data_IF_703590450611
#
_entry.id   IF_703590450611
#
_cell.length_a   1.000
_cell.length_b   1.000
_cell.length_c   1.000
_cell.angle_alpha   90.00
_cell.angle_beta   90.00
_cell.angle_gamma   90.00
#
_symmetry.space_group_name_H-M   'P 1'
#
loop_
_entity.id
_entity.type
_entity.pdbx_description
1 polymer ?
#
# COMPACT_ATOMS: atom_id res chain seq x y z
N UNK A 1 -4.71 -11.02 -34.19
CA UNK A 1 -4.17 -9.56 -34.03
C UNK A 1 -3.83 -8.92 -35.38
N UNK A 2 -4.33 -7.98 -35.53
CA UNK A 2 -5.05 -7.12 -36.95
C UNK A 2 -3.38 -6.62 -37.12
N UNK A 3 -3.30 -6.50 -38.58
CA UNK A 3 -2.20 -6.45 -39.35
C UNK A 3 -1.68 -4.85 -39.09
N UNK A 4 -0.37 -4.55 -39.17
CA UNK A 4 0.30 -3.56 -39.27
C UNK A 4 -0.04 -2.94 -40.46
N UNK A 5 -0.13 -1.33 -41.05
CA UNK A 5 0.01 -0.63 -42.53
C UNK A 5 1.48 -0.93 -42.98
N UNK A 6 1.65 -0.84 -44.09
CA UNK A 6 2.86 -1.17 -44.74
C UNK A 6 3.81 0.31 -44.61
N UNK A 7 4.97 0.60 -44.27
CA UNK A 7 6.03 1.37 -43.54
C UNK A 7 5.22 1.90 -42.16
N UNK A 8 4.47 1.12 -41.35
CA UNK A 8 4.28 1.85 -39.72
C UNK A 8 4.56 0.54 -38.89
N UNK A 9 5.63 0.78 -38.98
CA UNK A 9 6.65 -0.18 -38.01
C UNK A 9 5.58 -0.11 -36.30
N UNK A 10 5.61 1.24 -35.89
CA UNK A 10 5.36 1.05 -34.33
C UNK A 10 4.33 2.71 -34.25
N UNK A 11 2.89 2.27 -33.84
CA UNK A 11 2.09 3.13 -33.19
C UNK A 11 1.75 3.51 -32.43
N UNK A 12 1.92 4.62 -31.77
CA UNK A 12 1.63 5.48 -30.03
C UNK A 12 0.48 4.83 -29.81
N UNK A 13 0.71 4.25 -28.17
CA UNK A 13 -0.26 3.66 -27.80
C UNK A 13 -0.49 4.87 -26.82
N UNK A 14 -2.01 4.99 -26.21
CA UNK A 14 -2.39 5.63 -25.26
C UNK A 14 -1.44 5.24 -23.55
N UNK A 15 -0.92 6.30 -23.23
CA UNK A 15 -0.46 6.43 -21.66
C UNK A 15 -1.26 6.76 -20.99
N UNK A 16 -1.12 6.41 -19.78
CA UNK A 16 -1.98 6.58 -18.38
C UNK A 16 -1.07 8.02 -17.76
N UNK A 17 -2.43 8.58 -17.23
CA UNK A 17 -1.60 10.14 -16.61
C UNK A 17 -0.73 9.65 -15.80
N UNK A 18 0.00 10.51 -16.03
CA UNK A 18 1.65 10.44 -15.05
C UNK A 18 1.03 10.21 -13.68
N UNK A 19 0.68 11.30 -13.26
CA UNK A 19 0.32 11.65 -11.77
C UNK A 19 -0.29 9.77 -10.93
N UNK A 20 -1.04 9.37 -11.70
CA UNK A 20 -1.97 8.34 -11.33
C UNK A 20 -0.82 7.11 -11.39
N UNK A 21 0.31 7.43 -12.26
CA UNK A 21 0.98 6.17 -12.67
C UNK A 21 1.66 6.03 -11.31
N UNK A 22 2.43 7.38 -11.04
CA UNK A 22 3.69 7.28 -9.97
C UNK A 22 2.41 7.39 -8.95
N UNK A 23 1.68 7.72 -8.59
CA UNK A 23 0.86 7.25 -7.45
C UNK A 23 1.10 5.87 -6.91
N UNK A 24 -0.05 5.00 -8.08
CA UNK A 24 -0.35 3.69 -7.88
C UNK A 24 1.43 3.06 -7.77
N UNK A 25 2.14 3.59 -8.78
CA UNK A 25 3.25 2.63 -8.53
C UNK A 25 4.35 2.71 -6.84
N UNK A 26 3.95 4.12 -6.60
CA UNK A 26 4.36 4.30 -4.86
C UNK A 26 4.01 3.09 -4.24
N UNK A 27 2.63 3.09 -4.27
CA UNK A 27 0.99 2.29 -3.66
C UNK A 27 1.80 0.50 -3.72
N UNK A 28 2.61 -0.06 -4.75
CA UNK A 28 2.90 -1.23 -5.44
C UNK A 28 4.29 -1.24 -4.61
N UNK A 29 5.15 -0.60 -4.76
CA UNK A 29 6.47 -0.41 -4.15
C UNK A 29 6.21 -0.97 -2.22
N UNK A 30 5.60 -0.42 -1.90
CA UNK A 30 5.20 -0.04 -0.14
C UNK A 30 4.80 -1.52 0.33
N UNK A 31 3.85 -1.98 -1.45
CA UNK A 31 3.24 -3.42 -0.61
C UNK A 31 3.91 -4.67 -1.37
N UNK A 32 5.40 -4.48 -2.02
CA UNK A 32 6.30 -5.22 -2.34
C UNK A 32 6.63 -6.07 -1.17
N UNK A 33 7.08 -6.00 -0.47
CA UNK A 33 7.57 -6.47 0.83
C UNK A 33 6.96 -7.93 1.86
N UNK A 34 6.51 -8.70 2.18
CA UNK A 34 6.03 -9.93 2.58
C UNK A 34 5.66 -8.86 4.03
N UNK A 35 6.15 -8.31 4.85
CA UNK A 35 5.75 -8.17 6.06
C UNK A 35 4.58 -6.94 6.09
N UNK A 36 4.95 -5.57 5.02
CA UNK A 36 4.04 -4.74 4.61
C UNK A 36 2.96 -5.31 4.05
N UNK A 37 2.68 -6.21 3.37
CA UNK A 37 1.85 -6.91 2.48
C UNK A 37 0.61 -7.71 3.59
N UNK A 38 1.30 -8.33 4.27
CA UNK A 38 0.12 -9.31 5.43
C UNK A 38 0.02 -7.74 6.99
N UNK A 39 0.77 -7.20 7.14
CA UNK A 39 0.35 -5.72 7.93
C UNK A 39 -0.78 -5.09 7.33
N UNK A 40 -1.03 -4.32 5.78
CA UNK A 40 -1.71 -4.33 5.70
C UNK A 40 -3.46 -5.12 5.12
N UNK A 41 -3.45 -6.45 4.81
CA UNK A 41 -4.16 -7.57 4.96
C UNK A 41 -4.84 -7.30 6.26
N UNK A 42 -3.90 -7.44 7.51
CA UNK A 42 -4.38 -7.38 8.80
C UNK A 42 -5.13 -6.04 8.79
N UNK A 43 -4.60 -5.06 8.66
CA UNK A 43 -5.34 -3.37 9.25
C UNK A 43 -6.71 -3.49 8.12
N UNK A 44 -6.46 -4.03 7.18
CA UNK A 44 -8.08 -4.39 5.93
C UNK A 44 -8.93 -5.15 6.68
N UNK A 45 -9.15 -6.15 7.79
CA UNK A 45 -9.58 -7.18 8.17
C UNK A 45 -10.29 -6.57 9.53
N UNK A 46 -8.89 -5.73 9.90
CA UNK A 46 -9.21 -5.38 11.54
C UNK A 46 -10.59 -4.04 11.72
N UNK A 47 -11.14 -4.07 12.55
CA UNK A 47 -12.69 -3.32 13.09
C UNK A 47 -12.22 -2.08 14.04
N UNK A 48 -10.53 -2.01 14.57
CA UNK A 48 -9.82 -1.13 15.23
C UNK A 48 -8.64 -1.18 14.79
N UNK A 49 -8.46 0.25 15.48
CA UNK A 49 -6.67 0.29 15.07
C UNK A 49 -6.10 -0.49 15.48
N UNK A 50 -4.94 -1.15 15.14
CA UNK A 50 -3.52 -1.72 15.31
C UNK A 50 -2.85 -1.21 16.48
N UNK A 51 -2.38 -1.78 17.49
CA UNK A 51 -0.99 -0.71 18.58
C UNK A 51 -0.06 -1.77 17.40
N UNK A 52 1.47 -0.89 16.98
CA UNK A 52 2.51 -1.06 16.93
C UNK A 52 2.81 -2.18 17.35
N UNK A 53 2.91 -2.22 18.48
CA UNK A 53 2.87 -3.51 20.05
C UNK A 53 2.17 -4.85 19.64
N UNK A 54 1.11 -4.75 19.05
CA UNK A 54 0.85 -6.23 18.74
C UNK A 54 1.09 -6.77 17.33
N UNK A 55 2.00 -5.67 16.30
CA UNK A 55 2.81 -5.94 15.57
C UNK A 55 4.13 -6.24 15.61
N UNK A 56 4.66 -5.96 16.46
CA UNK A 56 6.17 -6.60 17.13
C UNK A 56 5.60 -7.96 17.82
N UNK A 57 4.47 -8.09 18.44
CA UNK A 57 4.07 -9.85 19.20
C UNK A 57 3.69 -10.51 18.20
N UNK A 58 3.17 -9.95 16.99
CA UNK A 58 2.87 -11.24 16.15
C UNK A 58 3.87 -11.43 14.66
N UNK A 59 5.06 -10.48 14.60
CA UNK A 59 5.72 -10.96 13.50
C UNK A 59 7.24 -11.38 14.08
N UNK A 60 7.37 -11.13 15.87
CA UNK A 60 8.72 -11.19 15.81
C UNK A 60 9.40 -10.15 15.64
N UNK A 61 9.12 -9.39 15.45
CA UNK A 61 10.15 -8.27 14.66
C UNK A 61 10.77 -7.33 15.98
N UNK A 62 12.04 -6.17 15.79
CA UNK A 62 11.71 -5.22 16.77
C UNK A 62 10.52 -4.18 16.59
N UNK A 63 10.68 -3.28 17.35
CA UNK A 63 9.51 -2.04 17.02
C UNK A 63 10.28 -0.91 16.67
N UNK A 64 11.44 -0.75 16.11
CA UNK A 64 11.87 0.48 15.35
C UNK A 64 11.85 -0.42 13.87
N UNK A 65 11.86 -1.96 13.74
CA UNK A 65 11.73 -2.13 12.27
C UNK A 65 9.96 -2.28 12.02
N UNK A 66 9.66 -2.40 13.03
CA UNK A 66 7.63 -2.60 12.60
C UNK A 66 7.91 -1.05 12.57
N UNK A 67 8.08 -0.07 13.14
CA UNK A 67 7.43 1.40 12.63
C UNK A 67 8.33 1.59 11.62
N UNK A 68 9.26 1.00 11.10
CA UNK A 68 10.12 1.66 9.82
C UNK A 68 8.87 1.14 8.28
N UNK A 69 8.66 -0.34 8.89
CA UNK A 69 7.51 -0.37 7.83
C UNK A 69 6.16 0.30 7.78
N UNK A 70 5.63 0.85 8.97
CA UNK A 70 4.84 1.37 8.98
C UNK A 70 4.99 2.94 8.48
N UNK A 71 6.08 3.34 8.65
CA UNK A 71 6.39 4.66 8.08
C UNK A 71 6.37 4.62 6.39
N UNK A 72 6.64 3.68 6.15
CA UNK A 72 6.78 3.12 4.49
C UNK A 72 5.81 3.25 4.12
N UNK A 73 4.80 2.39 4.73
CA UNK A 73 3.08 2.26 4.21
C UNK A 73 2.51 3.80 4.63
N UNK A 74 2.40 4.59 5.11
CA UNK A 74 2.55 5.67 5.81
C UNK A 74 2.76 6.92 4.75
N UNK A 75 4.13 6.89 4.58
CA UNK A 75 4.58 7.77 2.67
C UNK A 75 3.80 7.36 1.79
N UNK A 76 3.36 5.84 1.78
CA UNK A 76 2.79 5.78 0.17
C UNK A 76 1.28 5.92 0.22
N UNK A 77 0.86 6.72 1.92
CA UNK A 77 -0.67 7.04 1.76
C UNK A 77 -1.85 6.10 1.87
N UNK A 78 -1.17 5.00 2.39
CA UNK A 78 -1.89 3.19 3.03
C UNK A 78 -2.71 3.28 3.95
N UNK A 79 -2.03 4.22 5.01
CA UNK A 79 -1.91 3.84 6.47
C UNK A 79 -1.99 5.56 7.34
N UNK A 80 -2.53 5.59 8.27
CA UNK A 80 -2.36 6.62 9.07
C UNK A 80 -2.34 6.27 10.74
N UNK A 81 -1.86 6.95 11.38
CA UNK A 81 -0.44 6.37 12.87
C UNK A 81 -1.48 7.64 13.58
N UNK A 82 -2.22 7.49 15.06
CA UNK A 82 -2.62 7.99 16.06
C UNK A 82 -1.33 7.76 17.36
N UNK A 83 -1.26 8.77 18.38
CA UNK A 83 -0.23 8.16 19.61
C UNK A 83 -1.25 8.45 20.57
N UNK A 84 -1.61 7.53 21.46
CA UNK A 84 -1.98 7.90 22.32
C UNK A 84 -1.62 7.08 23.91
N UNK A 85 -0.79 8.48 24.32
CA UNK A 85 -0.01 8.31 25.76
C UNK A 85 0.90 7.49 25.12
N UNK A 86 1.74 6.62 25.05
CA UNK A 86 2.96 5.59 24.73
C UNK A 86 2.58 4.88 23.43
N UNK A 87 1.75 4.40 22.78
CA UNK A 87 1.44 3.70 22.11
C UNK A 87 0.64 4.34 21.09
N UNK A 88 1.34 3.42 19.42
CA UNK A 88 0.75 4.09 18.19
C UNK A 88 -0.40 3.27 17.73
N UNK A 89 -0.84 3.90 17.44
CA UNK A 89 -2.26 3.19 16.56
C UNK A 89 -2.58 3.04 15.67
N UNK A 90 -2.26 2.20 14.55
CA UNK A 90 -2.16 2.35 13.09
C UNK A 90 -3.81 1.65 12.15
N UNK A 91 -4.03 2.16 11.33
CA UNK A 91 -5.33 1.60 10.56
C UNK A 91 -4.99 2.21 8.84
N UNK A 92 -5.86 1.70 8.25
CA UNK A 92 -5.77 2.21 7.14
C UNK A 92 -6.70 3.45 6.59
N UNK A 93 -5.93 4.15 6.20
CA UNK A 93 -6.84 5.81 5.25
C UNK A 93 -8.38 5.29 5.02
N UNK A 94 -9.27 6.07 5.21
CA UNK A 94 -10.85 6.06 4.96
C UNK A 94 -10.70 6.84 3.29
N UNK A 95 -9.51 7.59 2.95
CA UNK A 95 -9.65 8.74 1.63
C UNK A 95 -8.74 7.73 0.80
N UNK A 96 -8.95 6.61 1.05
CA UNK A 96 -8.01 6.04 0.02
C UNK A 96 -8.62 6.05 -1.40
N UNK A 97 -7.72 6.34 -2.57
CA UNK A 97 -7.98 6.25 -4.06
C UNK A 97 -8.90 4.88 -4.11
N UNK A 98 -9.96 5.16 -5.37
CA UNK A 98 -10.84 4.26 -5.59
C UNK A 98 -9.89 2.82 -6.50
N UNK A 99 -8.85 2.71 -6.86
CA UNK A 99 -8.21 1.89 -7.30
C UNK A 99 -7.76 1.07 -6.50
N UNK A 100 -6.84 2.27 -5.41
CA UNK A 100 -6.07 1.91 -4.40
C UNK A 100 -7.08 0.80 -3.41
N UNK A 101 -8.15 1.08 -3.36
CA UNK A 101 -8.92 0.52 -2.38
C UNK A 101 -9.10 -0.93 -2.74
N UNK A 102 -9.65 -0.72 -4.39
CA UNK A 102 -10.02 -2.06 -4.83
C UNK A 102 -8.63 -2.85 -4.50
N UNK A 103 -7.75 -2.76 -4.86
CA UNK A 103 -6.38 -3.59 -4.93
C UNK A 103 -6.20 -4.27 -3.58
N UNK A 104 -6.27 -3.44 -2.23
CA UNK A 104 -6.18 -3.64 -0.74
C UNK A 104 -7.29 -4.71 -0.80
N UNK A 105 -8.62 -4.17 -1.18
CA UNK A 105 -9.71 -5.05 -0.68
C UNK A 105 -9.46 -7.03 -1.33
N UNK A 106 -8.71 -6.65 -2.37
CA UNK A 106 -8.44 -8.29 -3.27
C UNK A 106 -7.48 -9.05 -2.68
N UNK A 107 -6.98 -8.63 -1.36
CA UNK A 107 -6.23 -9.05 -0.71
C UNK A 107 -6.50 -9.80 0.46
N UNK A 108 -5.93 -11.07 0.98
CA UNK A 108 -6.81 -12.03 1.46
C UNK A 108 -8.16 -12.55 1.06
#
# INVERSE_FOLDING_TARGET
MADRERGVCCVPVRRLREGKVAQLSEVLKALADPTRLEMVTILKDATEPVCVCDFVATFGLSQPTVSHHMARLREAGLVESEKRGIWAFCRLRRDLPAVTRRLIEALG
#
